data_IF_734728094656
#
_entry.id   IF_734728094656
#
_cell.length_a   1.000
_cell.length_b   1.000
_cell.length_c   1.000
_cell.angle_alpha   90.00
_cell.angle_beta   90.00
_cell.angle_gamma   90.00
#
_symmetry.space_group_name_H-M   'P 1'
#
loop_
_entity.id
_entity.type
_entity.pdbx_description
1 polymer ?
#
# COMPACT_ATOMS: atom_id res chain seq x y z
N UNK A 1 -1.75 -4.05 -19.43
CA UNK A 1 -2.56 -3.66 -18.21
C UNK A 1 -2.26 -2.23 -17.87
N UNK A 2 -3.07 -1.56 -16.93
CA UNK A 2 -3.03 0.04 -16.90
C UNK A 2 -2.07 0.16 -15.91
N UNK A 3 -2.10 1.49 -15.29
CA UNK A 3 -1.31 2.03 -14.04
C UNK A 3 -1.81 1.58 -12.73
N UNK A 4 -0.73 1.53 -11.63
CA UNK A 4 -0.91 0.58 -10.68
C UNK A 4 -0.49 1.73 -9.75
N UNK A 5 -1.90 1.86 -8.72
CA UNK A 5 -1.28 2.59 -7.38
C UNK A 5 -1.36 2.08 -6.41
N UNK A 6 0.19 2.35 -6.02
CA UNK A 6 -0.03 1.44 -4.31
C UNK A 6 0.01 2.43 -3.50
N UNK A 7 -1.25 2.52 -2.78
CA UNK A 7 -1.27 3.32 -1.61
C UNK A 7 -1.03 2.65 -0.42
N UNK A 8 0.25 3.39 0.74
CA UNK A 8 0.40 3.38 1.84
C UNK A 8 1.25 4.58 2.34
N UNK A 9 0.24 4.13 4.04
CA UNK A 9 0.34 5.38 4.66
C UNK A 9 1.39 5.42 5.84
N UNK A 10 2.34 4.49 5.77
CA UNK A 10 3.74 4.13 6.58
C UNK A 10 4.94 4.08 6.16
N UNK A 11 6.04 5.71 6.55
CA UNK A 11 6.75 5.74 5.35
C UNK A 11 7.93 4.53 5.82
N UNK A 12 8.01 3.86 7.14
CA UNK A 12 8.82 3.07 7.38
C UNK A 12 8.61 2.06 6.16
N UNK A 13 7.72 1.81 5.79
CA UNK A 13 6.92 0.24 4.90
C UNK A 13 7.43 0.59 3.50
N UNK A 14 7.19 2.03 3.19
CA UNK A 14 7.38 2.37 2.03
C UNK A 14 8.91 2.53 1.50
N UNK A 15 10.11 2.90 2.68
CA UNK A 15 11.36 2.87 2.68
C UNK A 15 12.17 1.50 2.72
N UNK A 16 11.14 0.05 3.50
CA UNK A 16 11.55 -0.97 2.99
C UNK A 16 11.54 -1.62 1.40
N UNK A 17 10.38 -1.14 1.12
CA UNK A 17 10.52 -1.21 -0.55
C UNK A 17 11.16 -0.64 -1.75
N UNK A 18 11.58 0.16 -0.84
CA UNK A 18 12.53 1.52 -2.33
C UNK A 18 13.84 1.40 -1.78
N UNK A 19 14.73 1.08 -0.98
CA UNK A 19 15.47 0.75 -0.54
C UNK A 19 16.24 0.20 1.09
N UNK A 20 14.86 -0.75 1.60
CA UNK A 20 15.27 -1.65 2.68
C UNK A 20 15.53 -2.72 2.39
N UNK A 21 15.24 -3.78 2.88
CA UNK A 21 15.28 -5.77 2.89
C UNK A 21 14.48 -5.79 1.81
N UNK A 22 13.31 -5.26 1.45
CA UNK A 22 12.02 -5.71 0.32
C UNK A 22 12.57 -5.44 -0.96
N UNK A 23 13.48 -3.98 -1.26
CA UNK A 23 13.90 -3.50 -2.58
C UNK A 23 14.39 -4.52 -3.58
N UNK A 24 14.70 -5.76 -3.16
CA UNK A 24 15.26 -7.04 -4.21
C UNK A 24 13.97 -7.94 -4.69
N UNK A 25 12.81 -7.82 -4.06
CA UNK A 25 11.33 -8.43 -4.07
C UNK A 25 10.63 -7.27 -5.28
N UNK A 26 10.70 -6.33 -4.78
CA UNK A 26 9.40 -5.18 -5.21
C UNK A 26 10.36 -4.32 -6.47
N UNK A 27 11.71 -4.46 -6.71
CA UNK A 27 12.45 -3.24 -7.28
C UNK A 27 11.72 -3.42 -8.87
N UNK A 28 11.94 -4.86 -9.45
CA UNK A 28 11.43 -4.85 -10.96
C UNK A 28 10.04 -4.30 -10.97
N UNK A 29 9.27 -4.85 -10.20
CA UNK A 29 7.92 -3.47 -9.95
C UNK A 29 7.64 -1.97 -9.92
N UNK A 30 8.63 -1.85 -9.40
CA UNK A 30 8.61 -0.40 -9.36
C UNK A 30 9.36 0.51 -10.02
N UNK A 31 10.32 -0.34 -10.30
CA UNK A 31 10.90 0.06 -11.96
C UNK A 31 10.10 0.09 -13.38
N UNK A 32 8.24 -0.32 -12.66
CA UNK A 32 7.99 -0.29 -14.32
C UNK A 32 6.93 0.89 -14.29
N UNK A 33 6.75 1.73 -15.48
CA UNK A 33 6.78 3.21 -15.38
C UNK A 33 5.26 2.78 -15.31
N UNK A 34 4.45 1.82 -15.02
CA UNK A 34 3.13 1.65 -14.57
C UNK A 34 2.94 2.12 -13.37
N UNK A 35 4.06 1.50 -12.80
CA UNK A 35 3.66 1.67 -11.13
C UNK A 35 3.81 2.71 -10.26
N UNK A 36 3.07 3.25 -9.16
CA UNK A 36 3.33 4.59 -8.10
C UNK A 36 3.06 4.26 -6.85
N UNK A 37 4.01 4.50 -6.52
CA UNK A 37 3.56 4.39 -4.97
C UNK A 37 3.28 5.56 -4.32
N UNK A 38 2.11 6.05 -3.82
CA UNK A 38 1.72 6.89 -2.79
C UNK A 38 1.53 7.05 -1.75
N UNK A 39 2.49 7.66 -0.98
CA UNK A 39 2.68 7.59 0.44
C UNK A 39 1.67 9.16 0.84
N UNK A 40 0.00 8.07 1.22
CA UNK A 40 -0.95 8.79 1.40
C UNK A 40 -1.60 7.61 2.27
N UNK A 41 -3.04 8.46 3.14
CA UNK A 41 -4.14 7.21 3.65
C UNK A 41 -5.10 7.18 2.30
N UNK A 42 -4.98 6.06 2.21
CA UNK A 42 -6.02 5.38 0.91
C UNK A 42 -7.55 6.31 1.28
N UNK A 43 -8.47 6.30 2.42
CA UNK A 43 -9.46 6.97 2.18
C UNK A 43 -9.33 8.69 1.68
N UNK A 44 -8.17 9.24 2.09
CA UNK A 44 -7.92 10.38 1.89
C UNK A 44 -7.68 10.16 0.29
N UNK A 45 -6.77 9.31 -0.36
CA UNK A 45 -6.83 9.35 -1.76
C UNK A 45 -8.18 8.82 -2.38
N UNK A 46 -8.88 8.52 -2.04
CA UNK A 46 -10.14 8.17 -2.57
C UNK A 46 -11.11 9.03 -2.70
N UNK A 47 -11.25 9.94 -1.36
CA UNK A 47 -11.61 11.23 -1.33
C UNK A 47 -11.53 12.29 -2.33
N UNK A 48 -10.34 12.01 -2.78
CA UNK A 48 -9.38 13.31 -3.52
C UNK A 48 -9.71 13.10 -4.65
N UNK A 49 -9.22 11.44 -4.70
CA UNK A 49 -8.95 10.85 -6.65
C UNK A 49 -9.99 11.54 -7.69
N UNK A 50 -9.82 11.81 -8.99
CA UNK A 50 -10.32 12.00 -9.88
C UNK A 50 -10.14 10.88 -10.93
N UNK A 51 -9.30 9.78 -10.59
CA UNK A 51 -9.09 8.76 -11.58
C UNK A 51 -10.23 7.39 -11.15
N UNK A 52 -10.24 6.43 -12.23
CA UNK A 52 -11.27 5.36 -11.96
C UNK A 52 -10.22 4.20 -11.89
N UNK A 53 -10.58 3.35 -10.90
CA UNK A 53 -10.17 2.01 -11.06
C UNK A 53 -10.67 0.69 -11.53
N UNK A 54 -10.09 -0.32 -12.11
CA UNK A 54 -11.12 -1.11 -12.81
C UNK A 54 -11.25 -2.14 -11.43
N UNK A 55 -10.04 -1.94 -10.63
CA UNK A 55 -10.37 -2.86 -9.17
C UNK A 55 -9.66 -2.12 -8.42
N UNK A 56 -9.93 -2.59 -7.01
CA UNK A 56 -8.89 -2.41 -5.85
C UNK A 56 -8.73 -3.42 -5.11
N UNK A 57 -7.55 -3.54 -4.97
CA UNK A 57 -6.76 -5.14 -4.03
C UNK A 57 -6.30 -4.25 -2.66
N UNK A 58 -6.65 -4.72 -1.26
CA UNK A 58 -7.09 -4.45 -0.45
C UNK A 58 -6.47 -5.29 0.53
N UNK A 59 -4.79 -4.92 0.74
CA UNK A 59 -4.02 -5.78 1.56
C UNK A 59 -3.72 -4.58 3.15
N UNK A 60 -4.88 -4.67 3.90
CA UNK A 60 -4.90 -4.13 4.68
C UNK A 60 -4.78 -5.23 6.13
N UNK A 61 -4.17 -5.36 6.49
CA UNK A 61 -3.54 -6.62 8.19
C UNK A 61 -4.50 -5.92 9.86
N UNK A 62 -5.42 -4.82 9.35
CA UNK A 62 -6.38 -4.59 10.42
C UNK A 62 -7.52 -3.96 9.68
N UNK A 63 -8.42 -4.85 9.39
CA UNK A 63 -9.99 -4.85 8.92
C UNK A 63 -10.27 -3.76 10.04
N UNK A 64 -11.20 -2.88 9.80
CA UNK A 64 -12.24 -2.12 10.94
C UNK A 64 -11.98 -2.57 11.90
N UNK A 65 -12.09 -1.53 13.28
CA UNK A 65 -11.76 -2.14 14.90
C UNK A 65 -13.14 -3.44 15.14
N UNK A 66 -13.50 -4.15 14.50
CA UNK A 66 -15.08 -4.82 14.44
C UNK A 66 -13.91 -6.63 14.06
N UNK A 67 -12.91 -6.31 13.18
CA UNK A 67 -12.10 -7.31 12.82
C UNK A 67 -10.66 -7.21 13.34
N UNK A 68 -10.34 -6.67 14.31
CA UNK A 68 -9.05 -6.96 15.67
C UNK A 68 -9.63 -8.21 16.63
N UNK A 69 -9.42 -9.28 16.37
CA UNK A 69 -9.21 -10.23 17.83
C UNK A 69 -8.02 -9.68 18.25
N UNK A 70 -8.37 -9.77 20.21
CA UNK A 70 -7.15 -9.52 21.46
C UNK A 70 -5.98 -10.52 20.56
N UNK A 71 -5.46 -10.74 19.42
CA UNK A 71 -4.31 -11.90 19.53
C UNK A 71 -2.95 -11.20 18.98
N UNK A 72 -2.68 -9.80 19.43
CA UNK A 72 -1.55 -8.93 19.75
C UNK A 72 -1.03 -8.68 21.01
N UNK A 73 -1.44 -9.36 22.05
CA UNK A 73 -1.41 -9.67 23.25
C UNK A 73 0.26 -10.31 23.83
N UNK A 74 1.09 -10.09 22.97
CA UNK A 74 2.45 -10.34 23.34
C UNK A 74 3.76 -10.64 23.07
N UNK A 75 4.68 -10.09 22.51
CA UNK A 75 5.54 -9.77 23.13
C UNK A 75 6.83 -8.74 22.82
#
# INVERSE_FOLDING_TARGET
WGRIAVVEREQAIVDWHRQGPLDRISGAALADPRTQVLHTDLVAHLLTATERYDALCLDIDNGPDWTVTDDNGGL
#
